data_IF_097293043047
#
_entry.id   IF_097293043047
#
_cell.length_a   1.000
_cell.length_b   1.000
_cell.length_c   1.000
_cell.angle_alpha   90.00
_cell.angle_beta   90.00
_cell.angle_gamma   90.00
#
_symmetry.space_group_name_H-M   'P 1'
#
loop_
_entity.id
_entity.type
_entity.pdbx_description
1 polymer ?
#
# COMPACT_ATOMS: atom_id res chain seq x y z
N UNK A 1 -0.22 -28.00 3.61
CA UNK A 1 -1.11 -26.29 3.66
C UNK A 1 -2.17 -25.94 3.02
N UNK A 2 -3.34 -25.29 3.66
CA UNK A 2 -4.07 -24.67 2.88
C UNK A 2 -3.45 -23.73 1.67
N UNK A 3 -4.66 -23.49 0.85
CA UNK A 3 -4.78 -22.49 -0.21
C UNK A 3 -3.85 -21.10 0.62
N UNK A 4 -5.11 -20.47 1.89
CA UNK A 4 -4.80 -19.32 2.06
C UNK A 4 -3.60 -19.19 2.20
N UNK A 5 -2.64 -19.84 3.26
CA UNK A 5 -1.24 -20.45 3.69
C UNK A 5 -0.31 -20.48 2.49
N UNK A 6 -0.57 -21.49 1.76
CA UNK A 6 0.40 -21.28 0.25
C UNK A 6 0.41 -19.92 -0.48
N UNK A 7 -0.53 -19.41 -0.35
CA UNK A 7 -1.12 -17.67 -0.98
C UNK A 7 -0.28 -16.32 -0.22
N UNK A 8 -0.48 -16.65 1.10
CA UNK A 8 0.13 -15.71 2.14
C UNK A 8 1.74 -15.76 2.01
N UNK A 9 2.07 -17.25 1.95
CA UNK A 9 3.89 -17.43 2.33
C UNK A 9 4.36 -17.02 0.50
N UNK A 10 3.41 -16.72 -0.59
CA UNK A 10 3.87 -16.92 -2.06
C UNK A 10 4.05 -14.96 -2.23
N UNK A 11 3.39 -14.44 -1.74
CA UNK A 11 2.92 -13.08 -1.47
C UNK A 11 3.92 -12.16 -0.48
N UNK A 12 4.17 -12.93 0.64
CA UNK A 12 5.01 -12.59 1.44
C UNK A 12 7.03 -12.41 0.52
N UNK A 13 6.69 -13.56 -0.22
CA UNK A 13 8.23 -14.42 -0.55
C UNK A 13 8.52 -13.04 -1.20
N UNK A 14 7.21 -12.37 -2.54
CA UNK A 14 7.24 -11.93 -3.52
C UNK A 14 7.97 -10.52 -3.34
N UNK A 15 7.00 -10.18 -2.15
CA UNK A 15 7.00 -8.29 -1.83
C UNK A 15 8.24 -8.52 -1.01
N UNK A 16 8.77 -9.53 -0.34
CA UNK A 16 10.18 -9.39 0.40
C UNK A 16 11.30 -9.52 -0.64
N UNK A 17 10.95 -10.41 -1.63
CA UNK A 17 12.47 -10.85 -2.66
C UNK A 17 12.72 -10.22 -3.84
N UNK A 18 11.28 -9.00 -4.07
CA UNK A 18 11.42 -8.42 -5.30
C UNK A 18 11.03 -6.88 -4.47
N UNK A 19 9.64 -6.49 -4.51
CA UNK A 19 9.52 -5.48 -4.05
C UNK A 19 9.84 -4.46 -2.92
N UNK A 20 9.86 -5.33 -1.75
CA UNK A 20 10.53 -4.61 -0.77
C UNK A 20 12.41 -3.88 -1.31
N UNK A 21 13.07 -4.72 -2.11
CA UNK A 21 14.63 -4.50 -2.27
C UNK A 21 14.51 -3.23 -3.56
N UNK A 22 13.17 -3.76 -4.15
CA UNK A 22 13.27 -2.54 -5.94
C UNK A 22 12.80 -1.16 -5.39
N UNK A 23 11.78 -0.79 -4.50
CA UNK A 23 11.30 0.42 -3.90
C UNK A 23 12.24 1.02 -3.40
N UNK A 24 13.23 0.01 -2.45
CA UNK A 24 15.07 0.79 -1.44
C UNK A 24 15.17 1.44 -2.55
N UNK A 25 15.80 0.71 -4.12
CA UNK A 25 16.34 1.64 -5.00
C UNK A 25 15.84 2.08 -5.79
N UNK A 26 14.30 2.77 -5.69
CA UNK A 26 13.57 4.12 -5.65
C UNK A 26 13.67 4.88 -4.73
N UNK A 27 14.84 4.83 -3.78
CA UNK A 27 14.73 5.65 -2.23
C UNK A 27 13.81 5.67 -1.59
N UNK A 28 12.54 4.58 -1.26
CA UNK A 28 12.00 4.54 -0.56
C UNK A 28 12.61 4.14 0.74
N UNK A 29 11.78 4.44 1.79
CA UNK A 29 12.54 3.81 2.82
C UNK A 29 12.04 3.07 3.81
N UNK A 30 12.14 2.69 5.14
CA UNK A 30 11.35 1.78 6.20
C UNK A 30 10.90 3.27 7.10
N UNK A 31 9.37 3.03 7.03
CA UNK A 31 8.18 4.35 7.69
C UNK A 31 8.42 3.55 9.18
N UNK A 32 8.77 4.69 10.01
CA UNK A 32 7.96 4.30 11.58
C UNK A 32 7.38 3.95 11.85
N UNK A 33 5.90 5.10 10.64
CA UNK A 33 4.48 4.58 11.27
C UNK A 33 4.21 3.20 11.29
N UNK A 34 3.09 2.82 12.42
CA UNK A 34 2.33 1.69 12.23
C UNK A 34 0.71 1.68 11.40
N UNK A 35 0.32 1.06 10.30
CA UNK A 35 -0.50 0.47 10.08
C UNK A 35 -1.46 0.24 10.91
N UNK A 36 -2.47 1.00 11.15
CA UNK A 36 -3.97 0.28 12.26
C UNK A 36 -4.55 -0.99 12.14
N UNK A 37 -4.46 -1.69 10.95
CA UNK A 37 -4.72 -2.96 10.63
C UNK A 37 -4.06 -3.99 10.14
N UNK A 38 -2.95 -3.55 8.75
CA UNK A 38 -1.70 -4.33 8.58
C UNK A 38 -1.00 -4.34 9.44
N UNK A 39 -0.41 -6.03 9.46
CA UNK A 39 0.62 -5.84 10.78
C UNK A 39 1.91 -6.03 9.57
N UNK A 40 3.18 -5.33 9.95
CA UNK A 40 4.31 -5.13 9.09
C UNK A 40 4.63 -3.82 9.35
N UNK A 41 5.89 -3.86 8.55
CA UNK A 41 6.44 -2.36 8.60
C UNK A 41 6.25 -1.74 6.61
N UNK A 42 6.01 -0.52 6.91
CA UNK A 42 5.93 0.37 5.58
C UNK A 42 6.67 0.90 5.09
N UNK A 43 6.83 1.32 3.98
CA UNK A 43 8.24 1.99 3.34
C UNK A 43 7.39 3.33 2.98
N UNK A 44 8.20 4.36 2.85
CA UNK A 44 7.79 5.60 2.45
C UNK A 44 8.81 6.31 1.11
N UNK A 45 8.58 7.17 0.72
CA UNK A 45 9.13 8.23 0.44
C UNK A 45 9.54 9.67 0.95
N UNK A 46 8.29 9.64 1.31
CA UNK A 46 8.20 11.07 2.31
C UNK A 46 7.36 10.65 3.89
N UNK A 47 6.95 11.60 4.85
CA UNK A 47 6.50 11.28 5.90
C UNK A 47 4.86 11.90 6.22
N UNK A 48 4.32 12.00 4.43
CA UNK A 48 3.32 12.09 4.38
C UNK A 48 2.57 10.89 3.57
N UNK A 49 2.87 9.65 3.04
CA UNK A 49 2.23 9.16 2.64
C UNK A 49 3.05 7.47 2.86
N UNK A 50 2.78 6.55 3.22
CA UNK A 50 3.27 5.69 3.75
C UNK A 50 3.21 3.95 2.99
N UNK A 51 3.48 3.56 2.58
CA UNK A 51 3.00 2.37 1.61
C UNK A 51 2.90 0.89 2.70
N UNK A 52 1.68 0.14 2.84
CA UNK A 52 1.82 -1.20 3.51
C UNK A 52 1.06 -2.06 2.66
N UNK A 53 1.72 -3.19 2.73
CA UNK A 53 1.12 -4.46 1.83
C UNK A 53 0.43 -5.56 2.76
N UNK A 54 -0.46 -5.52 2.51
CA UNK A 54 -1.53 -6.19 2.86
C UNK A 54 -1.97 -7.88 1.88
N UNK A 55 -1.18 -8.35 2.62
CA UNK A 55 -1.04 -10.06 2.35
C UNK A 55 -2.05 -11.05 2.17
N UNK A 56 -2.97 -10.44 3.39
CA UNK A 56 -4.48 -11.94 3.84
C UNK A 56 -5.42 -11.54 3.08
N UNK A 57 -5.92 -10.33 2.48
CA UNK A 57 -6.95 -9.77 1.99
C UNK A 57 -7.24 -10.89 0.38
N UNK A 58 -7.79 -11.60 0.30
CA UNK A 58 -8.02 -12.55 -0.45
C UNK A 58 -6.92 -13.52 -1.13
N UNK A 59 -6.06 -13.78 -0.10
CA UNK A 59 -5.05 -15.14 0.17
C UNK A 59 -6.19 -16.18 -0.37
N UNK A 60 -7.52 -16.90 0.62
CA UNK A 60 -8.36 -17.22 0.15
C UNK A 60 -8.83 -18.03 -1.15
N UNK A 61 -8.38 -16.84 -2.05
CA UNK A 61 -8.98 -16.86 -3.33
C UNK A 61 -8.41 -18.19 -4.22
N UNK A 62 -8.72 -18.76 -5.55
CA UNK A 62 -7.71 -19.58 -6.07
C UNK A 62 -6.78 -18.85 -6.94
N UNK A 63 -6.32 -17.33 -7.53
CA UNK A 63 -5.38 -17.14 -8.13
C UNK A 63 -4.68 -16.34 -7.04
N UNK A 64 -5.31 -15.74 -5.28
CA UNK A 64 -4.29 -15.00 -4.69
C UNK A 64 -2.91 -14.79 -4.59
N UNK A 65 -2.27 -15.79 -5.45
CA UNK A 65 -0.94 -16.10 -5.28
C UNK A 65 -0.24 -14.46 -6.38
N UNK A 66 -1.30 -14.28 -7.38
CA UNK A 66 -1.00 -13.74 -8.61
C UNK A 66 -1.23 -12.15 -8.28
N UNK A 67 -1.25 -11.47 -6.98
CA UNK A 67 -1.72 -10.15 -6.63
C UNK A 67 -2.02 -10.00 -4.83
N UNK A 68 -1.86 -8.78 -4.83
CA UNK A 68 -1.60 -8.26 -3.36
C UNK A 68 -2.14 -6.91 -2.96
N UNK A 69 -2.62 -6.80 -2.10
CA UNK A 69 -2.80 -5.15 -1.63
C UNK A 69 -1.66 -4.42 -1.74
N UNK A 70 -1.49 -3.27 -1.85
CA UNK A 70 -0.64 -1.96 -1.16
C UNK A 70 -2.02 -0.58 -1.34
N UNK A 71 -1.77 -0.74 0.63
CA UNK A 71 -2.04 0.64 1.01
C UNK A 71 -1.47 1.56 1.71
N UNK A 72 -1.93 2.60 0.67
CA UNK A 72 -1.18 4.15 1.03
C UNK A 72 -2.17 5.21 1.95
N UNK A 73 -1.36 4.78 3.05
CA UNK A 73 -2.22 5.43 4.14
C UNK A 73 -1.30 6.73 4.79
N UNK A 74 -1.99 7.73 4.60
CA UNK A 74 -1.93 9.49 5.19
C UNK A 74 -2.29 9.27 6.68
N UNK A 75 -0.81 8.75 7.19
CA UNK A 75 -1.31 8.86 9.00
C UNK A 75 -1.88 10.12 9.87
N UNK A 76 -2.07 11.24 9.32
CA UNK A 76 -2.90 12.49 9.80
C UNK A 76 -3.74 12.33 10.17
N UNK A 77 -4.21 12.70 11.01
CA UNK A 77 -5.85 12.83 12.21
C UNK A 77 -6.21 13.93 11.48
N UNK A 78 -6.77 14.58 10.28
CA UNK A 78 -6.93 15.58 10.09
C UNK A 78 -7.97 15.27 8.69
N UNK A 79 -8.80 16.40 8.41
CA UNK A 79 -9.45 16.59 6.89
C UNK A 79 -8.99 16.78 6.34
N UNK A 80 -9.34 16.15 4.91
CA UNK A 80 -8.73 16.44 3.58
C UNK A 80 -9.74 17.20 2.67
N UNK A 81 -9.26 17.97 1.84
CA UNK A 81 -9.68 18.65 0.66
C UNK A 81 -11.27 17.58 -0.10
N UNK A 82 -12.63 18.45 -0.46
CA UNK A 82 -13.58 17.16 -0.53
C UNK A 82 -12.99 16.24 -1.90
N UNK A 83 -12.59 17.08 -2.76
CA UNK A 83 -11.87 16.60 -3.69
C UNK A 83 -11.11 14.97 -3.58
N UNK A 84 -10.59 15.35 -2.48
CA UNK A 84 -9.24 13.98 -2.47
C UNK A 84 -10.30 12.98 -1.94
N UNK A 85 -11.32 13.03 -1.57
CA UNK A 85 -12.46 11.77 -1.15
C UNK A 85 -12.73 10.88 -2.32
N UNK A 86 -13.01 9.61 -1.86
CA UNK A 86 -13.27 8.54 -3.01
C UNK A 86 -12.81 7.41 -3.32
N UNK A 87 -13.09 6.37 -3.55
CA UNK A 87 -12.57 5.04 -3.79
C UNK A 87 -11.29 5.26 -4.78
N UNK A 88 -11.35 6.18 -5.67
CA UNK A 88 -10.72 6.59 -6.78
C UNK A 88 -9.12 7.66 -5.96
N UNK A 89 -9.36 8.08 -4.95
CA UNK A 89 -8.47 8.26 -3.97
C UNK A 89 -8.12 8.04 -2.42
N UNK A 90 -8.62 9.26 -1.52
CA UNK A 90 -8.41 8.43 -0.44
C UNK A 90 -10.11 8.27 0.48
N UNK A 91 -10.16 7.05 1.39
CA UNK A 91 -11.18 6.91 2.16
C UNK A 91 -10.56 6.85 3.82
N UNK A 92 -11.87 6.83 4.36
CA UNK A 92 -11.43 7.00 5.56
C UNK A 92 -11.10 5.57 6.24
N UNK A 93 -9.57 4.88 7.36
CA UNK A 93 -9.73 3.79 7.79
C UNK A 93 -10.28 4.32 9.41
N UNK A 94 -11.31 4.14 9.74
CA UNK A 94 -11.43 4.15 11.09
C UNK A 94 -10.19 3.43 12.17
N UNK A 95 -9.97 4.09 13.26
CA UNK A 95 -9.60 3.12 14.80
C UNK A 95 -9.89 2.65 15.71
N UNK A 96 -9.51 2.01 16.45
CA UNK A 96 -10.27 2.08 17.73
C UNK A 96 -10.35 3.19 19.02
N UNK A 97 -9.17 4.33 18.70
CA UNK A 97 -9.13 5.27 18.98
C UNK A 97 -9.81 6.66 19.17
N UNK A 98 -10.87 5.87 18.00
CA UNK A 98 -11.40 7.38 17.05
C UNK A 98 -10.83 8.44 16.12
N UNK A 99 -9.67 7.74 16.21
CA UNK A 99 -8.56 8.54 15.16
C UNK A 99 -9.18 8.45 13.52
N UNK A 100 -9.07 8.93 12.73
CA UNK A 100 -9.90 8.89 11.62
C UNK A 100 -8.06 8.84 10.33
N UNK A 101 -7.89 7.86 9.89
CA UNK A 101 -6.63 8.00 9.08
C UNK A 101 -7.31 8.46 7.40
N UNK A 102 -6.39 8.49 6.30
CA UNK A 102 -7.15 8.73 5.30
C UNK A 102 -6.25 7.54 4.48
N UNK A 103 -6.29 6.54 3.90
CA UNK A 103 -6.00 5.66 2.49
C UNK A 103 -6.80 5.45 1.53
N UNK A 104 -5.67 5.09 0.12
CA UNK A 104 -6.25 4.37 -0.80
C UNK A 104 -5.24 2.70 -0.58
N UNK A 105 -6.25 2.06 -1.51
CA UNK A 105 -6.50 0.90 -1.40
C UNK A 105 -6.62 0.46 -3.11
N UNK A 106 -5.13 -0.15 -3.66
CA UNK A 106 -4.86 -0.62 -4.57
C UNK A 106 -4.37 -2.17 -5.15
N UNK A 107 -4.79 -2.78 -5.60
CA UNK A 107 -4.42 -4.40 -6.26
C UNK A 107 -3.36 -4.66 -7.34
N UNK A 108 -2.46 -4.68 -6.43
CA UNK A 108 -1.17 -4.78 -7.26
C UNK A 108 -0.82 -6.39 -7.65
N UNK A 109 -1.92 -6.40 -9.28
CA UNK A 109 -1.30 -7.87 -10.03
C UNK A 109 0.01 -8.02 -10.55
N UNK A 110 0.82 -9.37 -10.42
CA UNK A 110 2.05 -9.45 -11.14
C UNK A 110 2.23 -10.56 -11.37
N UNK A 111 1.08 -11.88 -11.57
CA UNK A 111 0.67 -12.39 -12.29
C UNK A 111 0.10 -12.12 -13.26
N UNK A 112 0.02 -11.88 -14.51
CA UNK A 112 -1.43 -12.12 -15.51
C UNK A 112 -1.11 -12.11 -16.53
N UNK A 113 -1.91 -13.20 -17.49
CA UNK A 113 -1.96 -13.95 -18.46
C UNK A 113 -0.56 -14.39 -18.79
N UNK A 114 -0.10 -15.04 -20.03
CA UNK A 114 0.71 -15.67 -20.81
C UNK A 114 2.51 -15.28 -19.82
N UNK A 115 2.80 -13.86 -19.01
CA UNK A 115 3.89 -13.23 -18.84
C UNK A 115 3.85 -12.90 -17.35
N UNK A 116 4.56 -12.96 -16.57
CA UNK A 116 4.73 -12.39 -15.20
C UNK A 116 5.49 -11.33 -15.04
N UNK A 117 4.95 -10.38 -15.15
CA UNK A 117 5.60 -8.76 -14.83
C UNK A 117 5.84 -8.07 -13.89
N UNK A 118 6.47 -8.24 -12.52
CA UNK A 118 7.02 -7.70 -11.51
C UNK A 118 7.42 -6.60 -12.16
N UNK A 119 8.09 -6.03 -12.64
CA UNK A 119 8.61 -4.63 -13.26
C UNK A 119 7.26 -3.70 -13.53
N UNK A 120 6.22 -4.36 -14.38
CA UNK A 120 5.05 -3.38 -14.46
C UNK A 120 4.27 -3.08 -13.49
N UNK A 121 4.37 -3.88 -12.56
CA UNK A 121 3.50 -4.05 -11.36
C UNK A 121 4.03 -3.09 -10.15
N UNK A 122 5.68 -2.93 -10.18
CA UNK A 122 6.67 -2.06 -9.78
C UNK A 122 6.55 -0.80 -10.24
N UNK A 123 6.45 -0.78 -11.34
CA UNK A 123 6.05 0.81 -12.14
C UNK A 123 4.54 1.32 -11.71
N UNK A 124 3.86 0.59 -11.90
CA UNK A 124 2.01 1.05 -11.50
C UNK A 124 2.19 1.19 -10.01
N UNK A 125 2.75 0.54 -9.36
CA UNK A 125 3.18 1.22 -7.80
C UNK A 125 3.67 2.75 -7.61
N UNK A 126 5.07 2.70 -8.16
CA UNK A 126 5.59 3.66 -8.01
C UNK A 126 4.76 5.15 -8.41
N UNK A 127 4.35 4.47 -9.66
CA UNK A 127 3.50 5.68 -10.17
C UNK A 127 2.66 6.27 -9.72
N UNK A 128 1.61 5.13 -9.10
CA UNK A 128 0.31 5.38 -8.31
C UNK A 128 0.63 6.11 -6.73
N UNK A 129 2.16 6.23 -6.03
CA UNK A 129 2.68 6.12 -4.69
C UNK A 129 3.10 8.12 -5.31
N UNK A 130 3.52 8.08 -6.23
CA UNK A 130 3.47 9.63 -6.76
C UNK A 130 2.46 10.53 -7.30
N UNK A 131 1.57 9.77 -7.74
CA UNK A 131 0.33 10.61 -8.15
C UNK A 131 -0.07 10.84 -6.25
N UNK A 132 -0.62 10.12 -6.00
CA UNK A 132 -0.80 9.95 -4.45
C UNK A 132 -0.66 10.77 -3.23
N UNK A 133 0.98 10.86 -3.38
CA UNK A 133 1.80 11.93 -2.76
C UNK A 133 1.72 13.57 -3.53
N UNK A 134 1.53 13.28 -4.87
CA UNK A 134 1.46 14.92 -5.20
C UNK A 134 0.05 15.44 -4.74
N UNK A 135 -1.24 14.70 -4.05
CA UNK A 135 -2.41 15.36 -3.63
C UNK A 135 -2.19 15.39 -2.42
N UNK A 136 -1.70 15.03 -1.33
CA UNK A 136 -1.81 15.22 -0.02
C UNK A 136 -0.32 16.24 0.19
N UNK A 137 0.39 16.58 -0.36
CA UNK A 137 1.72 17.25 -0.67
C UNK A 137 1.68 18.71 0.03
N UNK A 138 0.39 19.47 -0.63
CA UNK A 138 -0.43 20.56 -0.57
C UNK A 138 -0.48 20.96 1.24
N UNK A 139 -0.74 19.86 1.75
CA UNK A 139 -1.49 19.51 3.00
C UNK A 139 -0.33 19.43 4.40
N UNK A 140 1.15 19.55 3.83
CA UNK A 140 2.33 19.67 4.96
C UNK A 140 2.05 20.46 5.71
N UNK A 141 1.95 21.84 5.47
CA UNK A 141 1.55 23.01 5.92
C UNK A 141 0.62 22.80 7.17
N UNK A 142 -0.29 21.79 7.04
CA UNK A 142 -1.47 21.93 7.86
C UNK A 142 -1.21 20.85 8.89
N UNK A 143 0.12 19.87 8.80
CA UNK A 143 0.31 18.95 10.02
C UNK A 143 1.28 19.77 11.16
N UNK A 144 0.64 19.38 12.24
CA UNK A 144 1.40 19.88 13.57
C UNK A 144 2.19 19.31 14.20
#
# INVERSE_FOLDING_TARGET
MNITEVNTIFRKSIIKGFFEDALVNLDFQKSAIKHPTINGDGLMQSNLLHIFFDIETGADYPDGDEWFIADFLFPFDMKIPDELKGPDYFTTLPTTDNKNFWHHRDMIRYKYGKTKKLTEALEFLDTKYKELHSMVEPLEKDIK
#
